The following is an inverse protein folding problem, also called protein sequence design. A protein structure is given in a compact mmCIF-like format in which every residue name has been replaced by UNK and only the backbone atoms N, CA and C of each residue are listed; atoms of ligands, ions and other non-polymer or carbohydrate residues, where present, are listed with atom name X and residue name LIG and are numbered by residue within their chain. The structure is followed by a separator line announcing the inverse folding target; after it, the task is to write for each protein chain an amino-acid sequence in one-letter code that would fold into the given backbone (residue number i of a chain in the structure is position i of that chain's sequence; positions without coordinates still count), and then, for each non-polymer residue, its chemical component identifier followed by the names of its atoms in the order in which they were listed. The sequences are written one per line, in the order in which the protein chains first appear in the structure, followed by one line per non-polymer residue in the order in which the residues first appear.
data_IF_267243173287
#
_entry.id   IF_267243173287
#
_cell.length_a   1.000
_cell.length_b   1.000
_cell.length_c   1.000
_cell.angle_alpha   90.00
_cell.angle_beta   90.00
_cell.angle_gamma   90.00
#
_symmetry.space_group_name_H-M   'P 1'
#
loop_
_entity.id
_entity.type
_entity.pdbx_description
1 polymer ?
#
# COMPACT_ATOMS: atom_id res chain seq x y z
N UNK A 1 -13.03 -3.67 -0.16
CA UNK A 1 -12.73 -4.74 -1.58
C UNK A 1 -12.33 -6.23 -0.74
N UNK A 2 -13.05 -7.17 -2.01
CA UNK A 2 -13.13 -8.55 -1.75
C UNK A 2 -12.13 -9.10 -2.55
N UNK A 3 -11.00 -9.32 -2.15
CA UNK A 3 -10.16 -10.55 -2.65
C UNK A 3 -10.26 -11.65 -3.48
N UNK A 4 -10.08 -11.49 -4.88
CA UNK A 4 -10.58 -13.19 -5.42
C UNK A 4 -9.44 -13.92 -5.11
N UNK A 5 -9.52 -15.37 -5.08
CA UNK A 5 -9.20 -16.70 -5.30
C UNK A 5 -7.48 -16.52 -5.96
N UNK A 6 -7.43 -16.36 -6.96
CA UNK A 6 -6.43 -15.93 -8.45
C UNK A 6 -5.28 -15.23 -7.43
N UNK A 7 -5.80 -13.64 -6.57
CA UNK A 7 -5.08 -13.31 -6.33
C UNK A 7 -4.03 -13.93 -5.44
N UNK A 8 -4.58 -14.35 -4.39
CA UNK A 8 -3.81 -15.77 -3.34
C UNK A 8 -2.95 -16.74 -4.51
N UNK A 9 -3.17 -17.19 -5.57
CA UNK A 9 -2.15 -18.26 -6.23
C UNK A 9 -1.00 -17.06 -6.82
N UNK A 10 -1.23 -16.23 -7.00
CA UNK A 10 -0.39 -14.90 -7.74
C UNK A 10 0.42 -15.39 -6.61
N UNK A 11 0.61 -14.76 -5.29
CA UNK A 11 1.49 -14.48 -4.11
C UNK A 11 2.07 -16.26 -3.71
N UNK A 12 1.41 -16.85 -3.86
CA UNK A 12 2.18 -18.45 -3.52
C UNK A 12 3.10 -18.46 -4.69
N UNK A 13 2.83 -18.77 -5.77
CA UNK A 13 3.11 -18.97 -7.15
C UNK A 13 4.79 -18.42 -7.02
N UNK A 14 4.71 -16.57 -6.30
CA UNK A 14 5.77 -15.82 -6.33
C UNK A 14 7.06 -16.37 -4.84
N UNK A 15 6.28 -16.38 -3.83
CA UNK A 15 6.63 -17.53 -2.68
C UNK A 15 7.18 -18.92 -3.05
N UNK A 16 7.02 -19.31 -4.02
CA UNK A 16 7.62 -20.80 -4.02
C UNK A 16 8.77 -21.03 -4.61
N UNK A 17 9.01 -19.66 -5.67
CA UNK A 17 9.66 -19.17 -6.67
C UNK A 17 10.92 -18.55 -6.15
N UNK A 18 10.82 -17.39 -4.72
CA UNK A 18 11.33 -16.86 -3.71
C UNK A 18 11.99 -18.15 -3.07
N UNK A 19 11.73 -19.05 -2.79
CA UNK A 19 11.89 -20.28 -1.27
C UNK A 19 13.09 -20.96 -2.35
N UNK A 20 12.44 -21.30 -3.80
CA UNK A 20 13.73 -22.19 -4.40
C UNK A 20 14.76 -21.26 -4.61
N UNK A 21 14.99 -19.88 -5.33
CA UNK A 21 16.09 -19.39 -5.67
C UNK A 21 16.89 -18.82 -4.62
N UNK A 22 16.41 -18.55 -3.48
CA UNK A 22 17.17 -18.25 -2.59
C UNK A 22 17.51 -19.32 -1.27
N UNK A 23 16.83 -20.63 -1.61
CA UNK A 23 17.47 -21.53 -0.54
C UNK A 23 16.49 -21.57 0.27
N UNK A 24 15.58 -21.06 0.40
CA UNK A 24 14.68 -20.23 1.73
C UNK A 24 13.83 -21.41 2.14
N UNK A 25 13.26 -21.68 3.58
CA UNK A 25 11.82 -22.28 3.97
C UNK A 25 10.84 -21.74 3.35
N UNK A 26 9.30 -21.90 2.74
CA UNK A 26 8.65 -21.66 2.28
C UNK A 26 7.70 -20.67 2.60
N UNK A 27 7.67 -21.82 4.26
CA UNK A 27 7.33 -20.34 5.36
C UNK A 27 8.15 -18.89 5.65
N UNK A 28 9.20 -18.86 5.31
CA UNK A 28 9.64 -17.70 5.32
C UNK A 28 10.10 -16.93 4.32
N UNK A 29 9.65 -17.69 3.65
CA UNK A 29 9.44 -16.96 1.68
C UNK A 29 8.07 -16.00 1.94
N UNK A 30 6.80 -16.93 2.34
CA UNK A 30 5.42 -16.33 2.43
C UNK A 30 5.19 -15.10 3.55
N UNK A 31 5.86 -15.46 4.83
CA UNK A 31 6.19 -13.89 5.52
C UNK A 31 6.51 -12.47 5.03
N UNK A 32 7.86 -13.19 4.55
CA UNK A 32 8.64 -11.81 4.45
C UNK A 32 9.06 -11.84 2.58
N UNK A 33 8.06 -12.36 1.65
CA UNK A 33 8.34 -11.84 0.32
C UNK A 33 6.35 -11.58 -0.18
N UNK A 34 5.72 -11.63 0.59
CA UNK A 34 4.22 -11.52 0.33
C UNK A 34 3.15 -10.73 0.86
N UNK A 35 1.92 -10.27 0.98
CA UNK A 35 1.22 -9.57 2.18
C UNK A 35 0.05 -9.95 2.74
N UNK A 36 0.56 -11.66 2.96
CA UNK A 36 -0.35 -12.66 3.62
C UNK A 36 -0.64 -12.19 5.05
N UNK A 37 0.90 -12.22 5.70
CA UNK A 37 0.79 -11.67 6.57
C UNK A 37 -0.26 -10.46 7.54
N UNK A 38 -0.01 -9.14 6.59
CA UNK A 38 -1.38 -8.14 6.78
C UNK A 38 -2.59 -8.62 6.24
N UNK A 39 -3.20 -9.29 5.51
CA UNK A 39 -4.04 -9.56 5.31
C UNK A 39 -4.69 -10.59 6.10
N UNK A 40 -4.31 -10.79 6.97
CA UNK A 40 -4.76 -12.04 8.38
C UNK A 40 -5.11 -11.46 9.47
N UNK A 41 -4.98 -9.84 9.11
CA UNK A 41 -5.20 -8.75 10.20
C UNK A 41 -3.95 -9.03 11.25
N UNK A 42 -2.83 -9.10 11.11
CA UNK A 42 -1.58 -9.10 12.27
C UNK A 42 -1.20 -8.19 12.39
N UNK A 43 -1.00 -7.31 11.91
CA UNK A 43 -0.44 -5.90 11.96
C UNK A 43 0.67 -6.18 10.89
N UNK A 44 1.63 -5.45 11.44
CA UNK A 44 3.04 -4.99 10.98
C UNK A 44 4.48 -5.18 11.80
N UNK A 45 4.17 -6.16 12.51
CA UNK A 45 5.25 -6.61 13.19
C UNK A 45 6.45 -7.61 12.50
N UNK A 46 5.16 -8.16 11.46
CA UNK A 46 5.48 -9.70 10.98
C UNK A 46 6.52 -10.73 11.83
N UNK A 47 5.97 -11.53 12.86
CA UNK A 47 5.87 -12.42 14.02
C UNK A 47 6.18 -13.46 13.19
N UNK A 48 6.78 -14.33 12.55
CA UNK A 48 6.87 -15.77 12.61
C UNK A 48 6.17 -16.60 13.25
N UNK A 49 6.16 -16.26 14.91
CA UNK A 49 5.90 -17.01 16.17
C UNK A 49 3.94 -16.59 16.06
N UNK A 50 3.66 -16.06 15.29
CA UNK A 50 1.95 -15.37 15.80
C UNK A 50 0.94 -16.87 15.66
N UNK A 51 0.82 -17.05 16.89
CA UNK A 51 -0.34 -18.20 16.76
C UNK A 51 -1.25 -18.12 15.37
N UNK A 52 -1.22 -17.02 14.76
CA UNK A 52 -2.64 -17.08 13.88
C UNK A 52 -1.67 -17.45 12.43
N UNK A 53 -0.66 -17.11 12.06
CA UNK A 53 0.22 -17.41 11.41
C UNK A 53 0.73 -18.51 11.39
N UNK A 54 1.29 -19.71 12.86
CA UNK A 54 1.31 -20.35 12.72
C UNK A 54 0.19 -21.59 12.05
N UNK A 55 -0.82 -21.71 12.73
CA UNK A 55 -2.67 -22.30 12.30
C UNK A 55 -2.25 -22.24 10.33
N UNK A 56 -2.24 -20.65 9.90
CA UNK A 56 -2.11 -20.48 8.62
C UNK A 56 -0.96 -21.83 8.11
N UNK A 57 -0.09 -21.67 8.50
CA UNK A 57 1.14 -22.65 7.98
C UNK A 57 0.82 -24.11 8.24
N UNK A 58 0.28 -24.39 9.31
CA UNK A 58 -0.47 -25.67 9.59
C UNK A 58 -1.13 -26.46 8.90
N UNK A 59 -2.01 -25.59 8.10
CA UNK A 59 -3.20 -25.71 7.28
C UNK A 59 -2.54 -25.79 6.24
N UNK A 60 -1.63 -24.84 5.51
CA UNK A 60 -1.06 -25.24 4.12
C UNK A 60 0.29 -26.58 3.91
N UNK A 61 0.02 -26.74 5.32
CA UNK A 61 0.99 -28.26 4.87
C UNK A 61 0.21 -29.23 5.23
N UNK A 62 -0.70 -29.30 6.19
CA UNK A 62 -2.11 -30.33 6.10
C UNK A 62 -2.48 -30.56 5.12
N UNK A 63 -3.00 -29.60 4.56
CA UNK A 63 -4.26 -29.59 3.25
C UNK A 63 -4.22 -30.67 2.22
N UNK A 64 -4.82 -31.44 1.73
CA UNK A 64 -5.00 -32.22 0.67
C UNK A 64 -5.67 -31.77 -0.53
N UNK A 65 -6.48 -30.24 -0.46
CA UNK A 65 -6.32 -29.32 -1.36
C UNK A 65 -5.31 -28.64 -1.98
N UNK A 66 -4.99 -28.53 -2.95
CA UNK A 66 -4.54 -26.74 -3.43
C UNK A 66 -4.22 -26.06 -2.38
N UNK A 67 -3.10 -25.62 -2.20
CA UNK A 67 -2.51 -24.67 -1.56
C UNK A 67 -3.44 -23.34 -1.47
N UNK A 68 -3.47 -23.29 -2.52
CA UNK A 68 -4.80 -21.48 -3.29
C UNK A 68 -5.85 -21.75 -2.35
N UNK A 69 -6.78 -22.66 -2.46
CA UNK A 69 -7.90 -22.86 -1.79
C UNK A 69 -7.93 -22.78 -0.39
N UNK A 70 -6.62 -23.50 0.43
CA UNK A 70 -6.55 -23.43 1.65
C UNK A 70 -6.50 -22.06 2.20
N UNK A 71 -5.59 -21.20 1.45
CA UNK A 71 -4.99 -19.90 1.35
C UNK A 71 -6.36 -18.52 1.10
N UNK A 72 -7.19 -18.61 0.19
CA UNK A 72 -8.17 -18.05 0.00
C UNK A 72 -9.38 -18.38 0.85
N UNK A 73 -9.67 -19.88 1.66
CA UNK A 73 -10.51 -19.44 2.83
C UNK A 73 -9.99 -19.14 3.97
N UNK A 74 -8.85 -19.38 4.11
CA UNK A 74 -8.17 -18.81 5.14
C UNK A 74 -8.52 -17.21 5.57
N UNK A 75 -8.53 -16.61 3.99
CA UNK A 75 -8.67 -15.10 4.43
C UNK A 75 -9.59 -14.64 4.50
N UNK A 76 -10.81 -15.77 3.81
CA UNK A 76 -12.49 -15.41 4.21
C UNK A 76 -12.80 -15.39 5.63
N UNK A 77 -12.49 -16.07 6.09
CA UNK A 77 -12.74 -17.00 7.81
C UNK A 77 -11.94 -15.36 8.43
N UNK A 78 -10.95 -15.32 8.17
CA UNK A 78 -10.25 -13.85 8.92
C UNK A 78 -10.70 -12.42 8.29
N UNK A 79 -11.31 -12.24 7.30
CA UNK A 79 -11.83 -10.64 6.40
C UNK A 79 -12.45 -9.81 7.54
N UNK A 80 -13.57 -10.16 8.43
CA UNK A 80 -13.68 -9.80 10.14
C UNK A 80 -12.51 -8.92 11.15
N UNK A 81 -11.92 -9.38 10.81
CA UNK A 81 -10.67 -9.22 11.83
C UNK A 81 -9.52 -7.93 11.04
N UNK A 82 -9.54 -7.39 9.67
CA UNK A 82 -8.53 -6.75 9.01
C UNK A 82 -9.24 -5.58 9.64
N UNK A 83 -9.08 -4.66 10.61
CA UNK A 83 -9.05 -3.71 11.64
C UNK A 83 -8.02 -2.35 10.70
N UNK A 84 -8.09 -1.76 10.27
CA UNK A 84 -7.51 -0.87 9.60
C UNK A 84 -6.73 0.42 10.94
N UNK A 85 -5.71 0.67 10.80
CA UNK A 85 -5.06 2.03 11.68
C UNK A 85 -5.96 3.10 11.68
N UNK A 86 -6.43 3.57 13.13
CA UNK A 86 -7.73 4.94 12.48
C UNK A 86 -6.89 5.64 12.25
N UNK A 87 -7.19 6.63 10.73
CA UNK A 87 -6.87 7.57 10.24
C UNK A 87 -7.42 8.84 11.59
N UNK A 88 -6.35 9.67 11.16
CA UNK A 88 -5.97 11.00 11.98
C UNK A 88 -7.24 12.02 11.76
N UNK A 89 -6.87 11.90 9.57
CA UNK A 89 -8.12 12.18 9.22
C UNK A 89 -7.87 12.00 7.66
N UNK A 90 -9.39 11.32 7.05
CA UNK A 90 -9.41 11.45 5.78
C UNK A 90 -10.87 12.47 4.93
N UNK A 91 -10.81 12.59 3.89
CA UNK A 91 -11.43 13.45 3.21
C UNK A 91 -11.38 12.91 1.25
N UNK A 92 -12.71 12.40 1.07
CA UNK A 92 -12.89 11.68 0.03
C UNK A 92 -11.90 10.60 -0.33
N UNK A 93 -11.09 10.52 -1.21
CA UNK A 93 -10.30 8.89 -1.21
C UNK A 93 -8.60 8.88 -0.45
N UNK A 94 -8.42 10.42 0.04
CA UNK A 94 -7.45 10.42 0.90
C UNK A 94 -7.67 10.57 2.10
N UNK A 95 -6.01 9.54 3.29
CA UNK A 95 -6.48 9.99 4.27
C UNK A 95 -5.20 10.21 5.05
N UNK A 96 -4.27 10.85 5.94
CA UNK A 96 -3.73 10.09 6.50
C UNK A 96 -3.56 9.63 8.35
N UNK A 97 -2.21 9.13 8.79
CA UNK A 97 -2.26 8.60 10.16
C UNK A 97 -0.46 9.26 10.47
N UNK A 98 -0.57 9.22 11.72
CA UNK A 98 0.40 9.20 12.97
C UNK A 98 1.54 8.34 12.28
N UNK A 99 2.29 8.76 12.13
CA UNK A 99 3.51 7.69 11.46
C UNK A 99 4.57 7.67 12.49
N UNK A 100 4.55 8.37 13.59
CA UNK A 100 5.77 8.88 14.50
C UNK A 100 5.51 10.01 14.63
N UNK A 101 6.36 10.87 16.05
CA UNK A 101 6.84 12.03 16.19
C UNK A 101 7.17 12.74 14.74
N UNK A 102 6.24 14.28 14.47
CA UNK A 102 6.63 15.08 13.52
C UNK A 102 6.80 14.10 12.35
N UNK A 103 5.63 13.64 12.01
CA UNK A 103 5.65 12.32 10.86
C UNK A 103 3.81 11.79 10.45
N UNK A 104 3.40 12.24 8.90
CA UNK A 104 2.52 11.70 9.07
C UNK A 104 2.27 10.95 7.95
N UNK A 105 1.73 10.04 7.35
CA UNK A 105 1.20 8.95 6.28
C UNK A 105 0.71 9.19 5.83
N UNK A 106 0.45 9.47 4.40
CA UNK A 106 -0.63 9.72 3.46
C UNK A 106 -0.90 8.64 2.68
N UNK A 107 -1.97 8.05 2.70
CA UNK A 107 -3.02 6.47 2.29
C UNK A 107 -4.13 7.52 0.95
N UNK A 108 -4.26 6.65 -0.07
CA UNK A 108 -5.16 6.47 -1.10
C UNK A 108 -5.85 5.47 -1.00
N UNK A 109 -7.19 5.55 -0.97
CA UNK A 109 -8.20 4.59 -0.99
C UNK A 109 -8.94 4.71 -2.27
N UNK A 110 -9.81 3.98 -2.53
CA UNK A 110 -10.67 4.60 -3.70
C UNK A 110 -12.36 4.58 -3.07
N UNK A 111 -12.33 5.67 -2.45
CA UNK A 111 -13.73 5.79 -2.23
C UNK A 111 -15.16 6.86 -2.58
N UNK A 112 -14.81 6.72 -4.53
CA UNK A 112 -15.76 7.13 -5.08
C UNK A 112 -16.20 6.12 -5.69
N UNK A 113 -17.51 6.93 -5.74
CA UNK A 113 -18.84 6.07 -5.33
C UNK A 113 -19.44 6.42 -7.23
N UNK A 114 -18.81 7.44 -7.91
CA UNK A 114 -19.01 7.66 -9.13
C UNK A 114 -19.32 6.64 -10.16
N UNK A 115 -18.75 5.58 -10.13
CA UNK A 115 -18.15 4.17 -11.10
C UNK A 115 -17.58 4.86 -12.14
N UNK A 116 -16.95 5.61 -12.20
CA UNK A 116 -15.61 6.05 -12.76
C UNK A 116 -14.35 5.43 -11.86
N UNK A 117 -13.18 5.57 -12.68
CA UNK A 117 -12.09 5.47 -11.95
C UNK A 117 -11.83 6.31 -11.00
N UNK A 118 -11.10 6.32 -9.90
CA UNK A 118 -10.72 7.20 -8.82
C UNK A 118 -9.94 8.38 -9.43
N UNK A 119 -8.92 7.73 -10.12
CA UNK A 119 -7.85 8.59 -10.95
C UNK A 119 -7.93 8.43 -12.37
N UNK A 120 -9.41 8.73 -12.99
CA UNK A 120 -9.74 8.99 -14.47
C UNK A 120 -9.70 10.66 -14.60
N UNK A 121 -9.21 10.83 -15.78
CA UNK A 121 -9.05 12.18 -16.27
C UNK A 121 -10.36 12.92 -15.80
N UNK A 122 -11.56 12.28 -15.89
CA UNK A 122 -12.39 13.70 -15.23
C UNK A 122 -12.46 13.88 -13.63
N UNK A 123 -11.97 13.03 -13.07
CA UNK A 123 -11.97 13.22 -11.61
C UNK A 123 -10.63 13.93 -10.81
N UNK A 124 -9.89 14.45 -11.80
CA UNK A 124 -8.74 14.65 -11.91
C UNK A 124 -8.63 16.24 -10.60
N UNK A 125 -9.70 17.33 -10.69
CA UNK A 125 -9.57 18.14 -10.29
C UNK A 125 -10.58 17.96 -8.75
N UNK A 126 -11.04 16.88 -8.82
CA UNK A 126 -11.87 16.55 -7.22
C UNK A 126 -11.00 15.81 -6.87
N UNK A 127 -10.09 14.69 -6.84
CA UNK A 127 -9.12 14.79 -6.38
C UNK A 127 -8.33 15.48 -5.81
N UNK A 128 -7.74 16.75 -6.15
CA UNK A 128 -7.22 18.06 -6.26
C UNK A 128 -7.54 18.89 -5.47
N UNK A 129 -8.84 18.83 -4.95
CA UNK A 129 -9.66 19.82 -4.03
C UNK A 129 -9.73 18.41 -2.48
N UNK A 130 -10.06 17.23 -2.99
CA UNK A 130 -9.76 16.39 -1.49
C UNK A 130 -8.69 16.76 -0.76
N UNK A 131 -7.01 16.32 -1.60
CA UNK A 131 -6.08 16.47 -1.22
C UNK A 131 -5.62 18.43 -0.41
N UNK A 132 -6.27 18.78 -1.03
CA UNK A 132 -6.22 20.35 -0.32
C UNK A 132 -7.01 20.18 0.95
N UNK A 133 -8.00 19.95 0.45
CA UNK A 133 -8.62 20.01 2.23
C UNK A 133 -8.34 19.14 3.44
N UNK A 134 -8.07 17.83 2.82
CA UNK A 134 -7.04 17.00 3.97
C UNK A 134 -5.44 17.93 4.37
N UNK A 135 -4.76 18.62 3.92
CA UNK A 135 -3.72 19.59 3.93
C UNK A 135 -3.89 20.46 4.74
N UNK A 136 -5.48 21.28 4.67
CA UNK A 136 -5.96 22.24 5.71
C UNK A 136 -6.31 21.84 6.65
N UNK A 137 -6.66 19.90 6.62
CA UNK A 137 -6.85 19.81 7.87
C UNK A 137 -5.63 19.43 8.67
N UNK A 138 -4.80 18.94 8.36
CA UNK A 138 -3.35 18.48 8.85
C UNK A 138 -2.49 19.87 9.37
N UNK A 139 -2.71 21.52 8.53
CA UNK A 139 -2.18 22.97 9.41
C UNK A 139 -2.88 22.95 10.23
N UNK A 140 -4.43 22.59 10.55
CA UNK A 140 -4.83 22.73 12.14
C UNK A 140 -4.48 22.19 13.30
N UNK A 141 -4.07 20.73 12.58
CA UNK A 141 -4.35 19.68 13.78
C UNK A 141 -2.51 19.11 14.12
N UNK A 142 -1.98 19.46 13.17
CA UNK A 142 -0.69 18.88 13.54
C UNK A 142 0.67 20.16 13.99
N UNK A 143 1.39 19.48 14.02
CA UNK A 143 2.66 20.75 14.65
C UNK A 143 3.46 21.56 13.44
N UNK A 144 4.10 22.30 13.54
CA UNK A 144 4.03 22.93 12.36
C UNK A 144 5.71 21.99 11.41
N UNK A 145 6.29 22.27 10.37
CA UNK A 145 7.11 21.35 9.86
C UNK A 145 7.05 19.71 9.94
N UNK A 146 5.80 19.07 10.01
CA UNK A 146 5.58 17.98 9.65
C UNK A 146 6.01 17.06 8.91
N UNK A 147 6.65 16.04 8.97
CA UNK A 147 7.03 15.75 7.41
C UNK A 147 5.78 14.23 6.61
N UNK A 148 5.74 14.86 5.22
CA UNK A 148 4.87 13.47 4.76
C UNK A 148 5.32 12.95 4.26
N UNK A 149 4.99 11.67 4.73
CA UNK A 149 5.54 10.44 4.06
C UNK A 149 4.74 9.70 2.67
N UNK A 150 4.84 9.06 1.72
CA UNK A 150 4.29 8.07 0.92
C UNK A 150 4.61 6.52 0.60
N UNK A 151 3.76 6.04 0.54
CA UNK A 151 4.51 4.70 -0.26
C UNK A 151 4.03 3.78 -1.08
N UNK A 152 3.55 3.95 -2.34
CA UNK A 152 3.08 3.54 -3.30
C UNK A 152 3.46 3.32 -4.63
N UNK A 153 3.54 1.89 -5.23
CA UNK A 153 3.36 1.86 -6.95
C UNK A 153 2.56 2.72 -8.08
N UNK A 154 1.95 4.06 -7.11
CA UNK A 154 1.01 4.49 -7.75
C UNK A 154 1.85 5.64 -8.44
N UNK A 155 2.65 6.06 -7.37
CA UNK A 155 3.49 7.06 -8.01
C UNK A 155 4.76 6.71 -9.27
N UNK A 156 4.38 5.78 -9.84
CA UNK A 156 4.95 5.52 -11.19
C UNK A 156 4.07 5.96 -12.06
N UNK A 157 2.56 5.89 -12.09
CA UNK A 157 1.59 6.24 -12.79
C UNK A 157 1.03 7.66 -12.95
N UNK A 158 1.48 8.23 -14.26
CA UNK A 158 0.91 9.32 -14.41
C UNK A 158 -0.25 10.14 -13.79
N UNK A 159 -1.43 9.42 -13.87
CA UNK A 159 -2.87 9.79 -13.60
C UNK A 159 -2.59 10.01 -11.71
N UNK A 160 -2.22 9.19 -11.15
CA UNK A 160 -1.54 9.62 -9.44
C UNK A 160 -0.85 10.57 -9.73
N UNK A 161 0.56 10.57 -10.01
CA UNK A 161 1.63 11.74 -10.10
C UNK A 161 0.89 12.98 -10.16
N UNK A 162 -0.04 13.20 -10.74
CA UNK A 162 -0.16 14.69 -11.92
C UNK A 162 -0.87 15.26 -10.35
N UNK A 163 -1.86 14.39 -9.27
CA UNK A 163 -1.98 15.12 -8.45
C UNK A 163 -1.47 15.69 -6.88
N UNK A 164 -0.21 15.54 -6.95
CA UNK A 164 1.17 15.90 -6.30
C UNK A 164 1.85 17.08 -6.08
N UNK A 165 2.04 17.78 -5.79
CA UNK A 165 2.61 18.77 -5.93
C UNK A 165 4.41 18.78 -6.50
N UNK A 166 5.23 19.28 -7.66
CA UNK A 166 6.60 18.54 -7.67
C UNK A 166 7.55 18.45 -7.11
N UNK A 167 7.49 19.03 -6.05
CA UNK A 167 9.09 19.27 -4.58
C UNK A 167 8.48 18.02 -3.82
N UNK A 168 7.26 17.37 -3.76
CA UNK A 168 6.84 15.93 -3.08
C UNK A 168 7.62 14.92 -4.30
N UNK A 169 7.60 14.94 -5.57
CA UNK A 169 7.74 13.84 -6.36
C UNK A 169 8.82 13.74 -6.56
N UNK A 170 9.48 14.84 -6.59
CA UNK A 170 10.99 14.83 -6.48
C UNK A 170 12.13 14.45 -5.64
N UNK A 171 11.33 13.76 -4.30
CA UNK A 171 11.62 12.91 -2.96
C UNK A 171 11.53 11.78 -3.64
N UNK A 172 10.76 10.87 -4.19
CA UNK A 172 10.71 9.59 -4.81
C UNK A 172 11.91 8.64 -4.54
N UNK A 173 12.36 7.84 -3.87
CA UNK A 173 13.27 7.09 -4.25
C UNK A 173 12.62 5.53 -3.72
N UNK A 174 12.89 4.45 -5.09
CA UNK A 174 13.02 3.02 -5.13
C UNK A 174 12.89 2.52 -3.37
N UNK A 175 11.69 1.81 -3.01
CA UNK A 175 11.97 0.70 -1.86
C UNK A 175 11.46 -0.82 -2.38
N UNK A 176 12.11 -1.67 -1.81
CA UNK A 176 12.11 -3.01 -1.66
C UNK A 176 10.84 -3.48 -0.51
N UNK A 177 9.54 -3.20 -0.85
CA UNK A 177 8.56 -3.65 0.22
C UNK A 177 7.46 -4.89 -0.33
N UNK A 178 8.14 -5.92 -0.33
CA UNK A 178 7.37 -7.37 -0.86
C UNK A 178 5.86 -7.68 0.87
N UNK A 179 6.51 -7.49 1.63
CA UNK A 179 6.05 -7.50 2.54
C UNK A 179 4.19 -6.74 3.09
N UNK A 180 4.20 -5.67 2.08
CA UNK A 180 2.81 -4.63 1.94
C UNK A 180 2.49 -4.93 0.65
N UNK A 181 1.05 -4.07 0.32
CA UNK A 181 0.40 -4.55 -0.33
C UNK A 181 0.97 -2.86 -1.49
N UNK A 182 1.99 -2.18 -1.14
CA UNK A 182 2.32 -1.41 -2.26
C UNK A 182 2.67 -2.18 -3.45
N UNK A 183 3.02 -3.32 -3.58
CA UNK A 183 3.91 -4.04 -4.79
C UNK A 183 2.49 -4.38 -5.31
N UNK A 184 1.66 -5.96 -4.65
CA UNK A 184 0.64 -6.49 -5.52
C UNK A 184 -0.72 -6.01 -5.28
N UNK A 185 -1.04 -4.73 -5.22
CA UNK A 185 -1.84 -3.69 -5.69
C UNK A 185 -2.27 -3.81 -7.27
N UNK A 186 -0.96 -3.75 -7.86
CA UNK A 186 -0.91 -3.78 -9.22
C UNK A 186 -1.80 -4.51 -9.96
N UNK A 187 -1.83 -5.58 -9.90
CA UNK A 187 -2.44 -6.96 -10.29
C UNK A 187 -3.92 -7.11 -10.50
N UNK A 188 -4.56 -5.95 -9.15
CA UNK A 188 -5.97 -5.89 -9.22
C UNK A 188 -6.52 -4.53 -9.98
N UNK A 189 -7.80 -5.10 -10.48
CA UNK A 189 -8.83 -4.56 -10.65
C UNK A 189 -9.88 -3.18 -9.35
N UNK A 190 -10.05 -2.67 -9.72
CA UNK A 190 -11.07 -1.45 -8.48
C UNK A 190 -12.00 -2.60 -7.68
N UNK A 191 -12.68 -3.92 -8.16
CA UNK A 191 -13.20 -4.76 -7.17
C UNK A 191 -12.41 -5.64 -7.28
N UNK A 192 -11.21 -5.66 -7.18
CA UNK A 192 -10.32 -7.19 -6.13
C UNK A 192 -10.08 -8.06 -6.87
N UNK A 193 -10.58 -8.28 -8.39
CA UNK A 193 -10.40 -9.35 -9.15
C UNK A 193 -8.87 -8.88 -10.16
N UNK A 194 -8.23 -10.37 -9.96
CA UNK A 194 -7.05 -10.24 -11.08
C UNK A 194 -7.33 -9.89 -12.23
N UNK A 195 -6.06 -9.13 -12.56
CA UNK A 195 -6.20 -8.08 -14.06
C UNK A 195 -5.11 -9.33 -14.90
N UNK A 196 -5.84 -10.32 -15.77
CA UNK A 196 -4.87 -11.29 -16.49
C UNK A 196 -4.12 -10.75 -17.53
N UNK A 197 -4.24 -9.99 -17.45
CA UNK A 197 -3.13 -8.99 -19.25
C UNK A 197 -1.71 -8.54 -18.22
N UNK A 198 -2.11 -8.19 -17.36
CA UNK A 198 -0.66 -8.09 -15.74
C UNK A 198 -0.38 -9.05 -15.29
N UNK A 199 -0.97 -10.29 -14.37
CA UNK A 199 -0.77 -10.99 -13.98
C UNK A 199 -0.25 -12.65 -14.86
N UNK A 200 -0.48 -12.78 -16.06
CA UNK A 200 0.01 -13.97 -16.86
C UNK A 200 1.73 -13.70 -17.12
N UNK A 201 2.03 -12.42 -17.70
CA UNK A 201 3.36 -11.98 -17.83
C UNK A 201 4.33 -11.74 -17.08
N UNK A 202 3.63 -11.72 -15.41
CA UNK A 202 4.57 -11.93 -14.30
C UNK A 202 4.48 -12.82 -14.11
N UNK A 203 3.72 -14.15 -13.82
CA UNK A 203 3.99 -15.38 -13.62
C UNK A 203 4.84 -16.31 -14.39
N UNK A 204 4.98 -15.96 -16.15
CA UNK A 204 5.61 -16.32 -16.78
C UNK A 204 7.48 -16.07 -16.15
N UNK A 205 7.27 -15.05 -16.18
CA UNK A 205 8.81 -14.44 -15.98
C UNK A 205 9.22 -14.76 -14.52
N UNK A 206 8.04 -14.87 -13.76
CA UNK A 206 8.84 -15.54 -12.09
C UNK A 206 9.16 -17.02 -12.29
N UNK A 207 8.41 -17.94 -13.34
CA UNK A 207 8.77 -18.77 -13.97
C UNK A 207 10.52 -19.55 -14.16
N UNK A 208 10.56 -18.39 -15.27
CA UNK A 208 11.79 -18.22 -15.29
C UNK A 208 13.29 -17.33 -14.08
N UNK A 209 12.58 -16.80 -13.66
CA UNK A 209 13.87 -15.82 -12.73
C UNK A 209 14.91 -16.92 -12.07
N UNK A 210 16.13 -16.67 -11.93
CA UNK A 210 17.18 -17.46 -11.60
C UNK A 210 17.55 -17.15 -10.36
N UNK A 211 17.55 -15.83 -9.62
CA UNK A 211 17.30 -14.82 -8.33
C UNK A 211 16.87 -14.35 -8.11
N UNK A 212 16.81 -13.25 -7.09
CA UNK A 212 15.88 -12.43 -6.05
C UNK A 212 15.68 -11.48 -6.69
N UNK A 213 17.01 -10.93 -7.20
CA UNK A 213 17.42 -9.67 -8.26
C UNK A 213 16.23 -9.90 -9.79
N UNK A 214 16.13 -11.08 -10.49
CA UNK A 214 15.27 -11.42 -11.35
C UNK A 214 13.59 -11.81 -11.02
N UNK A 215 13.46 -11.92 -9.95
CA UNK A 215 11.99 -12.09 -8.99
C UNK A 215 11.40 -10.40 -8.63
N UNK A 216 12.72 -9.90 -8.80
CA UNK A 216 11.88 -8.35 -7.98
C UNK A 216 11.75 -7.52 -9.23
N UNK A 217 12.73 -7.78 -10.09
CA UNK A 217 12.39 -7.21 -11.44
C UNK A 217 11.17 -7.58 -12.33
N UNK A 218 10.28 -8.77 -11.88
CA UNK A 218 9.21 -9.04 -12.83
C UNK A 218 8.05 -8.10 -12.50
N UNK A 219 8.19 -7.26 -11.13
CA UNK A 219 7.09 -5.97 -11.18
C UNK A 219 7.16 -4.97 -12.06
N UNK A 220 5.96 -4.79 -12.43
CA UNK A 220 6.66 -3.99 -13.72
C UNK A 220 6.22 -2.75 -12.71
N UNK A 221 5.66 -1.92 -11.64
CA UNK A 221 5.87 -0.85 -11.11
C UNK A 221 6.76 -1.63 -9.81
N UNK A 222 7.72 -0.83 -9.52
CA UNK A 222 8.30 -0.81 -7.91
C UNK A 222 7.61 0.34 -7.09
N UNK A 223 7.27 0.05 -5.62
CA UNK A 223 6.60 1.09 -5.24
C UNK A 223 7.93 2.36 -4.64
N UNK A 224 7.71 3.60 -4.83
CA UNK A 224 8.20 4.61 -4.48
C UNK A 224 8.10 5.04 -2.84
N UNK A 225 9.20 5.34 -1.88
CA UNK A 225 8.47 6.03 -1.42
C UNK A 225 8.89 7.68 -1.05
N UNK A 226 8.31 8.96 -0.73
CA UNK A 226 8.64 9.60 -0.93
C UNK A 226 8.56 10.42 0.55
N UNK A 227 8.91 11.79 0.94
CA UNK A 227 9.43 11.95 1.88
C UNK A 227 9.57 14.05 1.79
N UNK A 228 8.93 14.40 1.77
CA UNK A 228 9.11 15.92 2.20
C UNK A 228 8.49 16.88 3.33
N UNK A 229 8.78 18.24 3.67
CA UNK A 229 7.89 18.46 4.50
C UNK A 229 6.77 19.44 4.32
N UNK A 230 5.61 19.38 4.64
CA UNK A 230 4.21 19.80 4.77
C UNK A 230 3.77 20.69 3.82
N UNK A 231 5.26 21.81 3.83
CA UNK A 231 4.68 22.87 3.24
C UNK A 231 4.69 22.91 1.66
N UNK A 232 5.48 22.02 1.44
CA UNK A 232 5.59 22.14 -0.32
C UNK A 232 4.11 21.77 -0.55
N UNK A 233 3.03 21.21 0.10
CA UNK A 233 1.64 20.77 -0.18
C UNK A 233 0.86 21.77 -0.06
N UNK A 234 1.53 23.33 0.84
CA UNK A 234 0.53 24.21 1.34
C UNK A 234 0.83 25.07 -0.39
N UNK A 235 2.00 25.04 -0.59
CA UNK A 235 2.77 26.43 -1.54
C UNK A 235 2.13 25.60 -2.90
N UNK A 236 1.64 24.13 -3.19
CA UNK A 236 1.64 23.84 -4.32
C UNK A 236 -0.01 23.69 -4.61
N UNK A 237 -1.03 23.65 -3.71
CA UNK A 237 -2.29 24.08 -3.86
C UNK A 237 -3.06 25.54 -3.24
N UNK A 238 -2.14 26.48 -3.11
CA UNK A 238 -2.60 27.52 -2.74
C UNK A 238 -3.24 28.08 -1.32
N UNK A 239 -2.28 27.05 -0.80
CA UNK A 239 -3.16 27.26 0.89
C UNK A 239 -2.00 28.34 1.36
N UNK A 240 -2.34 29.13 2.21
CA UNK A 240 -1.51 30.07 2.61
C UNK A 240 -1.14 29.59 4.39
N UNK A 241 0.47 29.99 4.01
CA UNK A 241 0.97 29.35 5.63
C UNK A 241 0.84 30.34 6.53
N UNK A 242 -0.18 29.20 7.72
CA UNK A 242 -1.14 30.01 8.74
C UNK A 242 0.08 30.77 9.52
N UNK A 243 -0.12 31.72 9.89
CA UNK A 243 0.22 33.50 10.19
C UNK A 243 0.27 32.61 11.87
N UNK A 244 1.57 32.22 12.86
CA UNK A 244 1.81 32.03 14.24
C UNK A 244 1.35 32.81 14.50
N UNK A 245 -0.17 33.14 15.05
CA UNK A 245 -0.61 33.77 16.30
C UNK A 245 0.60 33.11 17.49
N UNK A 246 1.35 33.41 17.73
CA UNK A 246 2.28 33.35 19.39
C UNK A 246 1.17 33.85 19.84
N UNK A 247 1.29 33.07 21.39
CA UNK A 247 0.58 33.50 22.55
C UNK A 247 0.68 35.02 22.97
N UNK A 248 -0.88 35.80 22.67
CA UNK A 248 -0.70 37.39 22.86
C UNK A 248 -0.81 36.96 24.83
N UNK A 249 0.36 37.07 25.33
CA UNK A 249 0.49 37.53 26.27
C UNK A 249 0.36 39.04 26.34
N UNK A 250 -0.99 39.47 27.28
CA UNK A 250 -1.26 40.35 27.61
C UNK A 250 -2.31 40.00 29.12
N UNK A 251 -1.91 40.17 30.24
CA UNK A 251 -1.62 40.89 31.50
C UNK A 251 -0.62 40.82 32.25
#
# INVERSE_FOLDING_TARGET
MQLGKAFFDLQLRFAHRVATVAGMPLAQALLDYTNLYVRWGLGREFDATHPVWQAYLCGLASSCTANQDWTWHFYQGRRAHDIPAPAAASVGCFAYVLAGPGHIRLHFHNSDESGQSPLAASRREHRAQELAALFDLVQRNEPPGVRVLGTSWLYQIEAYRRLFPAGYLATAMPVQRFRNMPLWGQFLDRHGALKPEIAEPFVQRVERAADLQGLTACFALQPLALDARVEVFWSGHGIAAGTLQGPSNAA
#
